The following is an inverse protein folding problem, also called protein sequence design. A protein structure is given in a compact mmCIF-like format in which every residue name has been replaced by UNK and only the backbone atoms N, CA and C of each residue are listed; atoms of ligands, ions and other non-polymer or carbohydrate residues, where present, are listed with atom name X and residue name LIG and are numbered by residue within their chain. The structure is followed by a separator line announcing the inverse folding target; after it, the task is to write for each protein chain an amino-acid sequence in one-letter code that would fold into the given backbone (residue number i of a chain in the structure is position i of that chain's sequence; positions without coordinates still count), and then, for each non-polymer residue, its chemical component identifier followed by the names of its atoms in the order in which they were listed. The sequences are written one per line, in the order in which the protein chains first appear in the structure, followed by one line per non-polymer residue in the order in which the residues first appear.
data_IF_299518459914
#
_entry.id   IF_299518459914
#
_cell.length_a   1.000
_cell.length_b   1.000
_cell.length_c   1.000
_cell.angle_alpha   90.00
_cell.angle_beta   90.00
_cell.angle_gamma   90.00
#
_symmetry.space_group_name_H-M   'P 1'
#
loop_
_entity.id
_entity.type
_entity.pdbx_description
1 polymer ?
#
# COMPACT_ATOMS: atom_id res chain seq x y z
N UNK A 1 -19.60 -61.84 25.69
CA UNK A 1 -18.80 -61.12 25.60
C UNK A 1 -18.47 -60.63 24.60
N UNK A 2 -18.98 -59.53 24.17
CA UNK A 2 -18.73 -58.63 22.58
C UNK A 2 -17.89 -57.48 22.86
N UNK A 3 -16.91 -57.40 22.89
CA UNK A 3 -15.15 -56.40 22.84
C UNK A 3 -16.01 -55.22 21.76
N UNK A 4 -16.23 -54.40 22.43
CA UNK A 4 -16.26 -52.83 21.16
C UNK A 4 -15.05 -52.51 21.05
N UNK A 5 -14.67 -52.56 19.82
CA UNK A 5 -13.17 -51.25 19.96
C UNK A 5 -13.60 -50.48 19.42
N UNK A 6 -13.46 -49.33 20.06
CA UNK A 6 -13.34 -47.62 19.73
C UNK A 6 -12.28 -47.40 19.25
N UNK A 7 -12.34 -47.43 17.83
CA UNK A 7 -11.33 -46.72 16.76
C UNK A 7 -10.94 -45.19 16.82
N UNK A 8 -10.56 -44.63 17.46
CA UNK A 8 -9.95 -43.30 17.48
C UNK A 8 -9.88 -42.23 16.36
N UNK A 9 -10.39 -42.17 15.65
CA UNK A 9 -9.61 -41.18 14.10
C UNK A 9 -9.22 -40.03 14.83
N UNK A 10 -8.16 -39.51 14.92
CA UNK A 10 -7.30 -38.65 15.13
C UNK A 10 -7.38 -37.46 13.75
N UNK A 11 -8.00 -36.49 13.74
CA UNK A 11 -8.47 -35.63 12.83
C UNK A 11 -6.86 -34.81 13.19
N UNK A 12 -6.01 -35.05 12.13
CA UNK A 12 -4.77 -34.24 11.69
C UNK A 12 -5.52 -33.16 11.09
N UNK A 13 -5.29 -32.17 12.13
CA UNK A 13 -5.58 -30.46 10.99
C UNK A 13 -4.48 -30.27 10.37
N UNK A 14 -4.47 -30.26 8.83
CA UNK A 14 -3.87 -29.54 8.06
C UNK A 14 -3.28 -27.94 8.43
N UNK A 15 -2.56 -27.94 9.30
CA UNK A 15 -2.13 -26.31 9.36
C UNK A 15 -1.57 -26.04 7.62
N UNK A 16 -2.34 -25.28 7.27
CA UNK A 16 -2.05 -24.26 5.83
C UNK A 16 -0.28 -23.85 6.01
N UNK A 17 0.35 -24.04 5.52
CA UNK A 17 1.94 -23.19 5.32
C UNK A 17 1.43 -21.74 5.38
N UNK A 18 1.62 -20.66 5.83
CA UNK A 18 1.13 -19.31 6.12
C UNK A 18 2.48 -18.83 4.59
N UNK A 19 2.39 -18.41 3.83
CA UNK A 19 3.77 -18.17 2.78
C UNK A 19 3.43 -16.48 3.39
N UNK A 20 5.57 -16.48 3.88
CA UNK A 20 6.14 -15.67 4.45
C UNK A 20 5.89 -15.01 3.21
N UNK A 21 6.07 -13.00 3.01
CA UNK A 21 5.88 -12.05 2.30
C UNK A 21 7.12 -11.49 2.63
N UNK A 22 7.82 -10.45 2.12
CA UNK A 22 8.25 -9.62 2.66
C UNK A 22 7.73 -7.70 2.26
N UNK A 23 8.25 -6.96 3.50
CA UNK A 23 7.75 -5.51 3.58
C UNK A 23 8.84 -4.68 3.04
N UNK A 24 8.21 -3.84 2.03
CA UNK A 24 9.05 -2.56 1.91
C UNK A 24 8.63 -1.35 1.85
N UNK A 25 9.02 0.04 1.71
CA UNK A 25 8.35 1.00 1.35
C UNK A 25 8.43 1.60 0.21
N UNK A 26 7.56 2.90 -0.07
CA UNK A 26 7.72 3.22 -1.82
C UNK A 26 6.54 4.58 -1.48
N UNK A 27 6.75 5.38 -2.39
CA UNK A 27 6.33 6.70 -2.38
C UNK A 27 6.69 7.59 -3.78
N UNK A 28 5.93 6.65 -5.20
CA UNK A 28 6.45 7.29 -6.59
C UNK A 28 5.87 8.84 -6.71
N UNK A 29 4.59 8.94 -6.13
CA UNK A 29 3.65 9.72 -6.52
C UNK A 29 2.37 9.60 -7.66
N UNK A 30 2.91 8.29 -8.17
CA UNK A 30 1.96 7.95 -9.10
C UNK A 30 0.34 7.63 -8.77
N UNK A 31 -0.40 8.12 -10.06
CA UNK A 31 -2.11 7.37 -9.83
C UNK A 31 -1.60 6.43 -9.02
N UNK A 32 -2.16 5.54 -8.57
CA UNK A 32 -2.82 4.45 -7.78
C UNK A 32 -3.51 3.99 -8.86
N UNK A 33 -3.17 2.19 -9.23
CA UNK A 33 -3.95 1.28 -10.22
C UNK A 33 -5.39 1.02 -9.66
N UNK A 34 -5.70 0.95 -8.76
CA UNK A 34 -7.22 0.49 -8.35
C UNK A 34 -7.82 2.07 -8.58
N UNK A 35 -7.58 3.61 -9.15
CA UNK A 35 -8.07 4.40 -9.34
C UNK A 35 -8.67 4.75 -10.88
N UNK A 36 -8.26 3.37 -11.19
CA UNK A 36 -8.52 3.21 -13.16
C UNK A 36 -9.37 1.84 -12.98
N UNK A 37 -10.42 2.65 -14.32
CA UNK A 37 -11.33 1.40 -14.57
C UNK A 37 -11.58 0.74 -15.59
N UNK A 38 -10.40 1.87 -16.56
CA UNK A 38 -10.61 1.03 -18.67
C UNK A 38 -12.00 0.52 -18.74
N UNK A 39 -12.27 1.39 -18.63
CA UNK A 39 -13.97 1.10 -19.28
C UNK A 39 -15.16 0.06 -18.98
N UNK A 40 -14.43 -0.62 -17.27
CA UNK A 40 -15.17 -1.60 -16.39
C UNK A 40 -15.78 -0.80 -15.78
N UNK A 41 -17.11 -0.29 -16.05
CA UNK A 41 -17.28 0.72 -15.30
C UNK A 41 -18.52 -0.11 -14.26
N UNK A 42 -18.29 -1.52 -14.34
CA UNK A 42 -18.88 -2.49 -13.23
C UNK A 42 -17.96 -2.80 -11.59
N UNK A 43 -16.78 -2.06 -11.45
CA UNK A 43 -16.19 -2.18 -11.05
C UNK A 43 -16.41 -1.23 -9.89
N UNK A 44 -17.18 0.19 -10.31
CA UNK A 44 -17.67 1.32 -9.48
C UNK A 44 -18.93 0.64 -8.86
N UNK A 45 -19.47 -0.29 -9.04
CA UNK A 45 -20.26 -0.73 -7.91
C UNK A 45 -20.02 -2.13 -7.35
N UNK A 46 -18.91 -2.90 -7.95
CA UNK A 46 -18.37 -3.67 -6.83
C UNK A 46 -17.43 -3.36 -5.72
N UNK A 47 -16.66 -2.37 -6.11
CA UNK A 47 -15.42 -1.98 -4.96
C UNK A 47 -15.49 -0.54 -4.88
N UNK A 48 -16.28 0.13 -5.95
CA UNK A 48 -15.63 1.64 -6.19
C UNK A 48 -14.30 2.07 -6.50
N UNK A 49 -14.13 3.42 -6.46
CA UNK A 49 -12.87 4.05 -7.05
C UNK A 49 -11.50 4.34 -5.96
N UNK A 50 -10.57 4.31 -6.52
CA UNK A 50 -9.45 5.00 -5.60
C UNK A 50 -9.63 6.40 -5.74
N UNK A 51 -9.89 7.35 -5.08
CA UNK A 51 -9.36 8.48 -4.88
C UNK A 51 -8.08 9.01 -5.55
N UNK A 52 -7.91 10.31 -6.05
CA UNK A 52 -6.91 11.00 -6.29
C UNK A 52 -6.63 12.51 -5.82
N UNK A 53 -5.88 12.70 -6.05
CA UNK A 53 -5.27 14.13 -5.69
C UNK A 53 -4.55 14.92 -7.20
N UNK A 54 -4.65 16.00 -7.03
CA UNK A 54 -3.96 16.95 -7.86
C UNK A 54 -2.78 17.45 -7.33
N UNK A 55 -1.82 18.12 -8.77
CA UNK A 55 -0.35 18.45 -8.24
C UNK A 55 -0.22 19.38 -6.41
N UNK A 56 -1.50 19.78 -5.76
CA UNK A 56 -0.93 19.88 -4.54
C UNK A 56 -1.76 19.49 -3.46
N UNK A 57 -1.56 18.27 -4.22
CA UNK A 57 -2.49 17.38 -3.11
C UNK A 57 -3.56 17.95 -2.80
N UNK A 58 -4.69 18.37 -3.34
CA UNK A 58 -5.69 18.22 -3.30
C UNK A 58 -6.77 17.71 -4.04
N UNK A 59 -7.82 16.50 -3.04
CA UNK A 59 -8.72 15.85 -3.53
C UNK A 59 -9.31 16.03 -4.74
N UNK A 60 -9.50 15.20 -5.72
CA UNK A 60 -9.98 15.75 -6.89
C UNK A 60 -11.53 15.09 -6.79
N UNK A 61 -12.25 16.16 -6.39
CA UNK A 61 -13.76 16.02 -6.20
C UNK A 61 -15.00 15.16 -6.89
N UNK A 62 -14.57 15.55 -8.83
CA UNK A 62 -15.14 15.27 -9.56
C UNK A 62 -14.80 13.22 -9.94
N UNK A 63 -15.52 11.94 -9.66
CA UNK A 63 -15.22 11.07 -9.28
C UNK A 63 -14.52 10.87 -10.72
N UNK A 64 -15.14 11.28 -11.88
CA UNK A 64 -15.23 10.98 -13.05
C UNK A 64 -13.69 11.23 -13.87
N UNK A 65 -13.58 13.08 -13.51
CA UNK A 65 -12.27 13.50 -13.35
C UNK A 65 -11.39 12.45 -13.21
N UNK A 66 -10.75 12.19 -11.96
CA UNK A 66 -9.94 11.61 -11.43
C UNK A 66 -9.51 10.52 -11.64
N UNK A 67 -11.01 9.45 -12.37
CA UNK A 67 -11.02 8.34 -13.03
C UNK A 67 -10.17 8.56 -14.20
N UNK A 68 -10.69 10.26 -15.03
CA UNK A 68 -9.96 10.24 -16.65
C UNK A 68 -8.58 11.11 -16.50
N UNK A 69 -8.06 11.14 -15.30
CA UNK A 69 -7.15 11.95 -14.97
C UNK A 69 -5.85 11.12 -15.62
N UNK A 70 -4.84 11.36 -16.02
CA UNK A 70 -3.47 11.01 -16.83
C UNK A 70 -2.79 10.66 -15.23
N UNK A 71 -1.95 9.24 -15.14
CA UNK A 71 -1.18 8.92 -14.60
C UNK A 71 0.30 10.19 -14.19
N UNK A 72 0.05 10.77 -13.06
CA UNK A 72 1.52 11.78 -12.76
C UNK A 72 3.08 11.28 -13.33
N UNK A 73 2.81 10.47 -13.33
CA UNK A 73 4.00 9.13 -13.78
C UNK A 73 4.49 9.02 -15.48
N UNK A 74 3.31 9.31 -16.22
CA UNK A 74 3.58 9.49 -17.66
C UNK A 74 3.53 10.47 -18.14
N UNK A 75 2.91 11.41 -17.24
CA UNK A 75 3.08 13.09 -17.57
C UNK A 75 2.45 13.86 -16.85
N UNK A 76 3.56 14.90 -17.22
CA UNK A 76 3.24 16.66 -16.29
C UNK A 76 1.83 17.54 -16.93
N UNK A 77 0.41 17.40 -16.67
CA UNK A 77 0.09 17.75 -17.68
C UNK A 77 -1.50 18.54 -16.24
N UNK A 78 -2.05 19.42 -16.47
CA UNK A 78 -3.11 20.30 -15.42
C UNK A 78 -4.28 19.19 -15.53
N UNK A 79 -3.97 17.79 -16.19
CA UNK A 79 -4.82 16.71 -15.57
C UNK A 79 -4.09 15.48 -14.99
N UNK A 80 -3.30 15.84 -15.14
CA UNK A 80 -2.32 15.12 -13.93
C UNK A 80 -2.94 14.32 -12.59
N UNK A 81 -2.98 13.21 -12.25
CA UNK A 81 -3.19 12.88 -10.59
C UNK A 81 -2.67 11.99 -9.90
N UNK A 82 -2.21 11.81 -8.56
CA UNK A 82 -1.32 12.10 -8.14
C UNK A 82 -2.13 11.16 -6.96
N UNK A 83 -1.10 10.42 -5.93
CA UNK A 83 -1.56 10.00 -4.95
C UNK A 83 -1.64 10.73 -3.56
N UNK A 84 -3.04 10.62 -2.90
CA UNK A 84 -3.18 11.59 -1.60
C UNK A 84 -1.89 11.32 -0.66
N UNK A 85 -1.71 12.55 -0.08
CA UNK A 85 -0.77 12.45 1.00
C UNK A 85 -1.93 11.79 2.51
N UNK A 86 -2.98 11.72 2.27
CA UNK A 86 -3.53 11.19 3.46
C UNK A 86 -3.67 9.30 3.24
N UNK A 87 -2.77 8.88 2.18
CA UNK A 87 -2.39 7.99 2.09
C UNK A 87 -1.37 6.96 2.82
N UNK A 88 -0.52 8.10 3.75
CA UNK A 88 0.24 7.89 4.26
C UNK A 88 0.22 6.66 5.36
N UNK A 89 0.58 6.05 6.02
CA UNK A 89 0.84 5.25 7.15
C UNK A 89 0.45 5.92 8.21
N UNK A 90 -0.51 5.69 9.59
CA UNK A 90 -0.73 6.25 10.59
C UNK A 90 -0.59 5.19 11.40
N UNK A 91 0.14 5.47 13.02
CA UNK A 91 -0.09 4.43 14.03
C UNK A 91 -1.69 4.98 14.62
N UNK A 92 -2.25 4.10 15.11
CA UNK A 92 -3.56 4.18 15.69
C UNK A 92 -3.26 3.57 17.05
N UNK A 93 -2.14 2.92 17.68
CA UNK A 93 -1.56 2.51 18.89
C UNK A 93 0.01 2.23 18.99
N UNK A 94 0.28 2.07 20.09
CA UNK A 94 1.93 1.39 20.22
C UNK A 94 1.97 0.27 19.07
N UNK A 95 1.49 -0.89 18.99
CA UNK A 95 1.73 -1.97 18.43
C UNK A 95 0.97 -1.96 17.23
N UNK A 96 -0.71 -1.26 16.88
CA UNK A 96 -1.06 -1.30 15.67
C UNK A 96 -1.01 0.29 14.31
N UNK A 97 -0.45 0.19 13.46
CA UNK A 97 -0.94 0.94 12.70
C UNK A 97 -1.87 0.66 12.03
N UNK A 98 -2.44 1.99 10.75
CA UNK A 98 -3.48 1.69 9.42
C UNK A 98 -2.62 2.37 8.43
N UNK A 99 -2.76 1.64 7.14
CA UNK A 99 -2.46 2.78 5.99
C UNK A 99 -2.52 2.11 4.68
N UNK A 100 -1.66 1.99 4.01
CA UNK A 100 -2.09 1.57 2.00
C UNK A 100 -0.96 1.00 1.54
N UNK A 101 -1.01 0.35 0.71
CA UNK A 101 0.03 -0.75 -0.16
C UNK A 101 -0.49 -0.69 -1.29
N UNK A 102 0.94 -1.22 -2.39
CA UNK A 102 1.10 -1.56 -3.29
C UNK A 102 1.29 -3.57 -2.83
N UNK A 103 0.30 -4.04 -3.79
CA UNK A 103 0.88 -5.67 -3.70
C UNK A 103 1.51 -5.82 -4.63
N UNK A 104 2.60 -6.97 -4.45
CA UNK A 104 3.56 -7.28 -5.72
C UNK A 104 2.73 -8.07 -6.46
N UNK A 105 2.09 -8.34 -7.67
CA UNK A 105 1.27 -9.04 -8.45
C UNK A 105 1.50 -9.16 -10.06
N UNK A 106 1.30 -9.90 -10.88
CA UNK A 106 1.73 -10.11 -12.01
C UNK A 106 0.46 -9.31 -13.14
N UNK A 107 -0.16 -8.78 -12.15
CA UNK A 107 -1.02 -8.16 -13.09
C UNK A 107 -1.77 -6.47 -12.24
N UNK A 108 -0.90 -5.57 -13.58
CA UNK A 108 -0.79 -4.36 -13.29
C UNK A 108 -2.13 -3.46 -13.62
N UNK A 109 -3.36 -4.22 -13.73
CA UNK A 109 -4.80 -3.47 -13.95
C UNK A 109 -5.76 -2.98 -12.98
N UNK A 110 -6.67 -1.99 -13.23
CA UNK A 110 -7.48 -1.91 -12.37
C UNK A 110 -8.83 -2.83 -11.82
N UNK A 111 -8.79 -3.75 -12.87
CA UNK A 111 -9.75 -5.05 -12.55
C UNK A 111 -8.88 -5.91 -11.66
N UNK A 112 -7.99 -5.84 -11.25
CA UNK A 112 -6.74 -6.68 -10.56
C UNK A 112 -8.06 -6.88 -8.95
N UNK A 113 -8.00 -8.43 -9.16
CA UNK A 113 -8.56 -8.64 -7.57
C UNK A 113 -8.50 -8.41 -6.24
N UNK A 114 -7.28 -7.58 -6.43
CA UNK A 114 -6.68 -7.61 -5.23
C UNK A 114 -7.24 -5.81 -4.43
N UNK A 115 -7.41 -5.05 -5.46
CA UNK A 115 -8.00 -3.70 -5.94
C UNK A 115 -8.97 -3.40 -5.00
N UNK A 116 -8.69 -2.81 -3.97
CA UNK A 116 -9.50 -1.89 -2.69
C UNK A 116 -9.71 -3.47 -1.44
N UNK A 117 -8.89 -4.02 -1.71
CA UNK A 117 -8.95 -5.47 -0.73
C UNK A 117 -8.14 -5.13 0.19
N UNK A 118 -8.33 -5.29 1.79
CA UNK A 118 -7.64 -5.09 2.88
C UNK A 118 -7.61 -6.24 3.26
N UNK A 119 -5.75 -6.04 4.25
CA UNK A 119 -4.98 -7.31 4.92
C UNK A 119 -4.46 -6.62 6.40
N UNK A 120 -4.80 -7.97 7.30
CA UNK A 120 -4.10 -7.60 8.28
C UNK A 120 -2.82 -8.00 8.29
N UNK A 121 -1.99 -7.42 8.24
CA UNK A 121 -0.07 -7.95 8.25
C UNK A 121 0.41 -7.39 9.81
N UNK A 122 1.18 -8.83 10.00
CA UNK A 122 2.14 -9.17 11.12
C UNK A 122 3.71 -9.11 10.36
N UNK A 123 4.53 -8.29 11.47
CA UNK A 123 5.95 -8.54 11.15
C UNK A 123 6.38 -9.52 11.92
N UNK A 124 6.88 -10.82 11.22
CA UNK A 124 8.04 -11.34 12.23
C UNK A 124 9.41 -11.33 12.10
N UNK A 125 9.70 -10.20 11.62
CA UNK A 125 11.19 -9.94 12.14
C UNK A 125 11.44 -8.37 12.05
N UNK A 126 12.59 -7.81 11.85
CA UNK A 126 13.27 -6.48 12.47
C UNK A 126 12.23 -5.62 13.81
N UNK A 127 12.67 -4.44 13.75
CA UNK A 127 12.33 -3.75 14.84
C UNK A 127 10.59 -3.66 15.57
N UNK A 128 9.70 -3.91 14.33
CA UNK A 128 8.61 -4.13 14.24
C UNK A 128 7.75 -5.33 14.33
N UNK A 129 8.87 -6.32 14.96
CA UNK A 129 8.55 -8.21 14.86
C UNK A 129 7.07 -7.62 16.36
N UNK A 130 5.93 -8.80 15.98
CA UNK A 130 4.82 -8.96 16.54
C UNK A 130 4.46 -7.13 16.66
N UNK A 131 4.38 -6.12 16.06
CA UNK A 131 3.58 -5.42 15.44
C UNK A 131 2.64 -5.68 14.62
N UNK A 132 1.48 -5.05 14.11
CA UNK A 132 0.47 -5.22 13.65
C UNK A 132 0.28 -3.68 12.25
N UNK A 133 -0.20 -4.26 11.28
CA UNK A 133 -0.78 -3.27 10.34
C UNK A 133 -2.20 -3.65 9.54
N UNK A 134 -3.18 -2.73 9.48
CA UNK A 134 -3.96 -3.23 8.28
C UNK A 134 -3.74 -2.20 7.46
N UNK A 135 -3.48 -3.18 6.27
CA UNK A 135 -3.44 -2.35 4.62
C UNK A 135 -4.73 -1.91 3.95
N UNK A 136 -5.22 -1.31 2.89
CA UNK A 136 -5.67 -1.34 2.03
C UNK A 136 -4.85 -1.15 0.77
N UNK A 137 -5.08 -2.37 -0.55
CA UNK A 137 -3.94 -1.94 -1.38
C UNK A 137 -5.05 -1.34 -2.07
N UNK A 138 -4.11 -0.41 -2.76
CA UNK A 138 -4.38 0.74 -3.89
C UNK A 138 -3.46 0.76 -5.00
N UNK A 139 -2.50 -0.14 -5.16
CA UNK A 139 -2.03 -0.23 -6.37
C UNK A 139 -1.49 -1.80 -6.17
N UNK A 140 -1.91 -2.82 -6.54
CA UNK A 140 -1.27 -4.24 -7.23
C UNK A 140 -0.51 -4.10 -8.35
N UNK A 141 0.82 -4.53 -8.19
CA UNK A 141 1.71 -4.56 -9.44
C UNK A 141 2.98 -3.60 -9.39
N UNK A 142 3.50 -3.67 -10.23
CA UNK A 142 5.09 -3.03 -9.93
C UNK A 142 5.77 -4.27 -9.00
N UNK A 143 7.12 -4.40 -9.49
CA UNK A 143 8.51 -4.83 -8.90
C UNK A 143 9.75 -4.11 -9.61
N UNK A 144 11.06 -3.90 -9.05
CA UNK A 144 12.00 -4.07 -9.18
C UNK A 144 13.41 -4.39 -8.60
N UNK A 145 14.74 -5.11 -9.01
CA UNK A 145 15.07 -5.81 -7.53
C UNK A 145 14.69 -7.08 -6.94
N UNK A 146 15.14 -6.88 -5.48
CA UNK A 146 14.70 -7.94 -4.94
C UNK A 146 13.13 -8.34 -4.66
N UNK A 147 12.34 -7.15 -4.90
CA UNK A 147 10.68 -7.05 -4.59
C UNK A 147 9.96 -8.11 -4.97
N UNK A 148 9.24 -9.50 -4.81
CA UNK A 148 9.01 -10.48 -5.93
C UNK A 148 7.39 -10.55 -5.53
N UNK A 149 7.06 -11.37 -6.14
CA UNK A 149 5.33 -11.34 -5.86
C UNK A 149 4.49 -12.29 -4.33
N UNK A 150 3.73 -11.22 -4.25
CA UNK A 150 3.43 -11.23 -2.61
C UNK A 150 3.88 -10.71 -1.66
N UNK A 151 5.21 -9.99 -2.05
CA UNK A 151 5.55 -8.55 -1.39
C UNK A 151 4.97 -7.55 -1.44
N UNK A 152 4.87 -6.67 0.18
CA UNK A 152 3.91 -5.60 0.43
C UNK A 152 4.97 -4.23 0.26
N UNK A 153 4.93 -3.50 -0.75
CA UNK A 153 5.41 -2.06 -0.51
C UNK A 153 3.96 -1.12 0.48
N UNK A 154 4.56 -0.61 1.75
CA UNK A 154 3.54 0.07 2.01
C UNK A 154 4.11 1.23 2.06
N UNK A 155 3.21 2.05 1.42
CA UNK A 155 3.28 3.11 0.82
C UNK A 155 3.60 4.79 1.69
N UNK A 156 4.70 5.20 2.39
CA UNK A 156 5.67 5.77 2.52
C UNK A 156 6.37 7.13 2.01
N UNK A 157 5.88 8.33 2.41
CA UNK A 157 6.35 9.09 2.26
C UNK A 157 7.88 8.82 2.01
N UNK A 158 8.39 9.12 1.07
CA UNK A 158 10.53 9.05 1.61
C UNK A 158 10.93 7.64 1.33
N UNK A 159 10.07 7.04 0.97
CA UNK A 159 10.02 5.65 1.34
C UNK A 159 11.11 4.96 -0.52
N UNK A 160 10.96 5.96 -0.99
CA UNK A 160 11.65 5.44 -2.37
C UNK A 160 10.86 5.67 -3.52
N UNK A 161 11.10 6.53 -5.13
CA UNK A 161 10.18 6.23 -6.01
C UNK A 161 10.40 4.95 -7.01
N UNK A 162 11.02 4.00 -6.59
CA UNK A 162 10.69 3.01 -7.31
C UNK A 162 11.47 3.35 -8.49
N UNK A 163 11.27 2.11 -9.78
CA UNK A 163 11.84 2.13 -10.82
C UNK A 163 10.84 3.60 -11.84
N UNK A 164 9.51 3.92 -11.47
CA UNK A 164 9.09 4.96 -11.80
C UNK A 164 9.29 6.51 -11.06
N UNK A 165 10.40 6.91 -11.75
CA UNK A 165 10.83 8.04 -11.18
C UNK A 165 10.38 9.25 -11.44
N UNK A 166 9.44 9.50 -12.22
CA UNK A 166 8.82 10.55 -12.99
C UNK A 166 8.11 11.79 -12.11
N UNK A 167 6.87 10.58 -11.14
CA UNK A 167 5.76 10.64 -10.30
C UNK A 167 5.86 12.14 -10.03
N UNK A 168 7.10 11.63 -8.42
CA UNK A 168 7.59 13.12 -7.35
C UNK A 168 8.41 14.37 -8.71
N UNK A 169 8.89 13.83 -9.26
CA UNK A 169 9.72 15.02 -9.97
C UNK A 169 8.59 16.03 -10.66
N UNK A 170 7.62 15.46 -11.30
CA UNK A 170 6.29 15.90 -12.08
C UNK A 170 5.27 16.62 -10.73
N UNK A 171 5.28 16.24 -9.92
CA UNK A 171 4.52 16.88 -8.58
C UNK A 171 5.26 17.79 -7.91
N UNK A 172 5.58 17.76 -7.80
CA UNK A 172 7.08 18.79 -6.39
C UNK A 172 8.11 19.67 -7.68
N UNK A 173 8.52 19.08 -9.10
CA UNK A 173 8.67 20.26 -9.61
C UNK A 173 10.40 19.27 -9.68
N UNK A 174 11.63 19.90 -10.42
CA UNK A 174 12.79 19.59 -10.94
C UNK A 174 13.73 19.62 -9.59
N UNK A 175 13.08 20.28 -8.51
CA UNK A 175 14.15 20.09 -7.11
C UNK A 175 13.42 18.97 -6.19
N UNK A 176 13.06 18.17 -6.96
CA UNK A 176 12.61 17.12 -6.08
C UNK A 176 14.27 15.99 -5.94
N UNK A 177 14.45 15.40 -4.58
CA UNK A 177 15.58 15.29 -4.23
C UNK A 177 15.45 14.68 -2.71
N UNK A 178 14.90 13.61 -2.04
CA UNK A 178 14.59 13.26 -0.74
C UNK A 178 15.59 12.16 -0.56
N UNK A 179 15.53 11.28 -1.20
CA UNK A 179 16.81 10.14 -0.95
C UNK A 179 16.47 8.96 -2.50
N UNK A 180 17.18 8.24 -1.79
CA UNK A 180 17.67 6.88 -2.93
C UNK A 180 16.03 6.68 -3.82
N UNK A 181 16.35 6.40 -5.03
CA UNK A 181 15.34 5.63 -5.83
C UNK A 181 14.26 4.12 -4.81
N UNK A 182 15.13 3.63 -4.40
CA UNK A 182 15.04 2.81 -3.73
C UNK A 182 15.50 2.29 -2.10
N UNK A 183 14.24 2.52 -1.33
CA UNK A 183 14.34 2.62 0.30
C UNK A 183 14.25 3.96 0.40
N UNK A 184 14.84 5.16 -0.67
CA UNK A 184 14.43 6.64 -0.18
C UNK A 184 15.17 7.24 0.83
N UNK A 185 14.90 8.58 1.52
CA UNK A 185 15.50 8.59 2.93
C UNK A 185 16.24 7.91 3.74
N UNK A 186 17.45 8.06 4.33
CA UNK A 186 18.42 7.10 5.17
C UNK A 186 18.10 7.43 6.75
N UNK A 187 17.49 7.84 7.28
CA UNK A 187 17.19 8.49 8.37
C UNK A 187 16.32 9.09 8.98
N UNK A 188 16.13 9.61 10.43
CA UNK A 188 14.30 10.30 10.82
C UNK A 188 14.79 11.61 10.86
N UNK A 189 15.81 12.52 10.29
CA UNK A 189 16.29 13.75 10.26
C UNK A 189 16.54 14.40 8.67
N UNK A 190 16.43 12.91 7.37
CA UNK A 190 16.25 13.41 6.31
C UNK A 190 14.43 13.69 6.24
N UNK A 191 13.73 13.17 6.82
CA UNK A 191 11.96 13.41 6.57
C UNK A 191 12.02 14.91 6.58
N UNK A 192 12.71 15.79 7.68
CA UNK A 192 12.54 17.37 7.09
C UNK A 192 12.74 18.11 5.46
N UNK A 193 13.49 17.35 4.86
CA UNK A 193 13.56 17.66 3.28
C UNK A 193 12.15 17.39 1.92
N UNK A 194 11.52 16.52 2.91
CA UNK A 194 9.94 16.20 2.70
C UNK A 194 8.87 17.70 2.74
N UNK A 195 8.09 17.98 1.44
CA UNK A 195 6.90 18.73 1.76
C UNK A 195 6.48 18.46 3.35
N UNK A 196 5.55 19.69 4.18
CA UNK A 196 5.25 19.09 5.64
C UNK A 196 3.98 18.01 6.00
N UNK A 197 3.20 18.03 4.72
CA UNK A 197 1.86 17.53 4.88
C UNK A 197 2.75 15.74 4.26
N UNK A 198 3.87 15.78 4.10
CA UNK A 198 4.10 14.27 3.80
C UNK A 198 5.04 13.38 5.02
N UNK A 199 5.44 14.83 5.85
CA UNK A 199 6.78 14.10 6.73
C UNK A 199 6.07 13.65 8.15
N UNK A 200 5.10 13.63 8.07
CA UNK A 200 4.14 12.49 9.14
C UNK A 200 4.16 10.96 9.11
N UNK A 201 3.75 10.80 7.24
CA UNK A 201 4.07 9.43 6.81
C UNK A 201 5.97 8.85 6.80
N UNK A 202 6.67 9.55 6.74
CA UNK A 202 8.09 9.71 6.60
C UNK A 202 8.62 9.36 7.82
N UNK A 203 8.28 10.16 9.00
CA UNK A 203 8.31 9.76 10.14
C UNK A 203 8.07 8.54 10.90
N UNK A 204 6.62 7.34 10.38
CA UNK A 204 6.01 6.60 10.68
C UNK A 204 7.36 5.55 10.75
N UNK A 205 8.23 5.60 9.75
CA UNK A 205 8.70 4.31 9.70
C UNK A 205 10.19 4.29 10.67
N UNK A 206 10.13 5.08 11.18
CA UNK A 206 11.77 5.64 12.14
C UNK A 206 10.77 5.65 13.27
N UNK A 207 9.63 6.49 13.92
CA UNK A 207 9.31 6.71 14.86
C UNK A 207 8.48 5.35 15.25
N UNK A 208 7.10 4.92 14.40
CA UNK A 208 6.07 3.51 14.90
C UNK A 208 7.08 1.93 14.16
N UNK A 209 7.72 2.13 13.12
CA UNK A 209 8.03 0.69 12.98
C UNK A 209 9.53 0.50 13.15
N UNK A 210 10.38 1.89 13.72
CA UNK A 210 11.72 1.88 14.00
C UNK A 210 12.82 1.37 13.61
N UNK A 211 12.43 0.95 11.92
CA UNK A 211 13.90 0.78 11.29
C UNK A 211 13.59 1.17 9.88
N UNK A 212 13.92 0.54 9.17
CA UNK A 212 13.81 0.90 7.13
C UNK A 212 13.11 -0.28 6.71
N UNK A 213 11.73 -1.13 7.42
CA UNK A 213 10.95 -2.29 7.04
C UNK A 213 11.40 -2.91 5.88
N UNK A 214 12.14 -2.32 4.90
CA UNK A 214 12.85 -3.13 3.64
C UNK A 214 12.98 -4.11 4.07
N UNK A 215 12.55 -5.61 3.51
CA UNK A 215 13.20 -6.71 3.24
C UNK A 215 12.56 -7.49 4.79
N UNK A 216 11.78 -6.93 5.81
CA UNK A 216 11.55 -7.68 6.92
C UNK A 216 10.26 -8.64 6.23
N UNK A 217 10.23 -9.73 7.46
CA UNK A 217 9.55 -10.95 6.78
C UNK A 217 7.85 -10.63 7.22
N UNK A 218 6.92 -10.69 6.78
CA UNK A 218 5.57 -10.38 7.12
C UNK A 218 5.07 -12.04 6.17
N UNK A 219 3.55 -11.82 7.57
CA UNK A 219 3.20 -12.76 7.11
C UNK A 219 1.23 -11.70 6.90
N UNK A 220 0.49 -11.70 6.24
CA UNK A 220 -0.61 -11.11 6.25
C UNK A 220 -1.92 -11.91 5.97
N UNK A 221 -2.99 -11.78 6.59
CA UNK A 221 -4.66 -12.49 6.11
C UNK A 221 -5.47 -11.50 5.85
N UNK A 222 -6.40 -11.96 4.49
CA UNK A 222 -7.57 -11.02 4.07
C UNK A 222 -8.09 -10.42 5.11
N UNK A 223 -8.81 -9.65 5.17
CA UNK A 223 -9.95 -9.20 6.19
C UNK A 223 -11.07 -8.30 5.53
N UNK A 224 -12.19 -8.06 6.24
CA UNK A 224 -13.08 -7.28 5.76
C UNK A 224 -12.34 -5.24 5.62
N UNK A 225 -12.87 -4.36 5.23
CA UNK A 225 -11.78 -3.10 5.28
C UNK A 225 -12.87 -2.41 6.24
N UNK A 226 -12.07 -1.71 6.87
CA UNK A 226 -12.18 -1.11 8.17
C UNK A 226 -12.78 0.11 7.77
N UNK A 227 -13.45 1.23 7.90
CA UNK A 227 -14.45 1.96 7.51
C UNK A 227 -13.58 3.29 7.70
N UNK A 228 -12.01 3.29 8.50
CA UNK A 228 -11.35 4.21 8.40
C UNK A 228 -9.93 3.79 7.64
N UNK A 229 -9.89 3.04 6.40
CA UNK A 229 -9.34 3.31 5.37
C UNK A 229 -10.18 3.59 3.76
N UNK A 230 -11.24 2.73 4.05
CA UNK A 230 -12.35 3.10 3.08
C UNK A 230 -13.06 4.20 2.64
N UNK A 231 -13.22 5.25 3.59
CA UNK A 231 -14.03 6.87 3.95
C UNK A 231 -12.30 7.69 3.51
N UNK A 232 -10.95 6.89 3.77
CA UNK A 232 -9.90 7.88 3.16
C UNK A 232 -9.76 7.58 1.36
N UNK A 233 -10.16 6.36 1.22
CA UNK A 233 -10.31 5.64 -0.56
C UNK A 233 -10.89 5.81 -0.94
N UNK A 234 -12.18 5.81 -0.73
CA UNK A 234 -13.19 6.05 -1.34
C UNK A 234 -13.81 4.57 -2.11
N UNK A 235 -13.07 3.54 -1.42
CA UNK A 235 -13.23 2.19 -2.25
C UNK A 235 -13.32 1.09 -1.05
N UNK A 236 -13.90 0.04 -1.66
CA UNK A 236 -14.10 -1.04 -0.84
C UNK A 236 -14.18 -2.58 -1.45
N UNK A 237 -13.66 -3.24 -1.36
CA UNK A 237 -13.83 -4.62 -2.64
C UNK A 237 -14.14 -5.67 -1.30
N UNK A 238 -15.47 -6.34 -1.41
CA UNK A 238 -16.40 -7.33 -0.80
C UNK A 238 -15.27 -8.29 -0.56
N UNK A 239 -15.44 -8.97 0.99
CA UNK A 239 -14.49 -10.03 1.69
C UNK A 239 -14.44 -11.64 0.94
#
# INVERSE_FOLDING_TARGET
MKSLLLVLAGLAGSALAQTVAKSYTGWDCCKPICATVNGKNALLESRGVVGVCDKNNQPISDRDAGIRANTGCSSSSSNSAYLCDSYAPTPVADDVSIGFAIQVSDSQNGDNPNCCKCYQVRWLTGAAANKSMIVQILTPGGSGGDVKKNDLIILTPGGGVGPLTSGCTNQYGKSYSWGDARGGVKNREACEKLPSNLQGGCYWRFNWARGEVNGWDIIYEQIACPSVLTDISGCAAPF
#
